data_IF_124064137268
#
_entry.id   IF_124064137268
#
_cell.length_a   1.000
_cell.length_b   1.000
_cell.length_c   1.000
_cell.angle_alpha   90.00
_cell.angle_beta   90.00
_cell.angle_gamma   90.00
#
_symmetry.space_group_name_H-M   'P 1'
#
loop_
_entity.id
_entity.type
_entity.pdbx_description
1 polymer ?
#
# COMPACT_ATOMS: atom_id res chain seq x y z
N UNK A 1 2.58 1.23 3.68
CA UNK A 1 2.23 -0.48 2.40
C UNK A 1 3.20 -0.55 1.84
N UNK A 2 3.48 -1.26 0.99
CA UNK A 2 3.95 -1.79 -0.50
C UNK A 2 3.18 -2.92 -0.91
N UNK A 3 2.99 -2.82 -2.61
CA UNK A 3 2.49 -3.94 -3.41
C UNK A 3 3.69 -4.01 -4.60
N UNK A 4 4.02 -6.07 -4.19
CA UNK A 4 5.35 -5.84 -5.81
C UNK A 4 6.38 -5.72 -5.18
N UNK A 5 7.12 -5.02 -3.72
CA UNK A 5 8.13 -3.68 -3.59
C UNK A 5 7.64 -2.13 -3.97
N UNK A 6 6.24 -1.96 -4.66
CA UNK A 6 6.03 -0.41 -4.97
C UNK A 6 5.43 0.09 -3.32
N UNK A 7 6.18 1.08 -3.45
CA UNK A 7 5.47 2.22 -1.97
C UNK A 7 4.62 2.45 -2.31
N UNK A 8 3.51 2.48 -1.91
CA UNK A 8 1.87 3.30 -1.64
C UNK A 8 2.13 4.39 -1.02
N UNK A 9 2.22 5.73 -1.40
CA UNK A 9 2.06 6.43 -1.20
C UNK A 9 0.28 7.12 -1.48
N UNK A 10 -0.16 8.71 -1.03
CA UNK A 10 -1.68 9.15 -1.16
C UNK A 10 -1.66 9.64 -2.76
N UNK A 11 -0.82 9.63 -3.74
CA UNK A 11 -1.08 9.72 -4.71
C UNK A 11 -0.43 8.22 -5.61
N UNK A 12 -0.43 7.52 -4.81
CA UNK A 12 -0.23 6.27 -5.90
C UNK A 12 -1.36 5.55 -6.41
N UNK A 13 -1.38 4.83 -7.38
CA UNK A 13 -2.37 4.28 -8.53
C UNK A 13 -2.18 2.76 -8.57
N UNK A 14 -3.02 2.19 -8.94
CA UNK A 14 -3.46 0.84 -8.91
C UNK A 14 -4.50 0.98 -10.32
N UNK A 15 -3.71 0.46 -11.56
CA UNK A 15 -4.89 -0.04 -12.84
C UNK A 15 -4.60 -1.36 -13.25
N UNK A 16 -5.47 -1.60 -13.75
CA UNK A 16 -6.27 -3.32 -14.02
C UNK A 16 -5.76 -2.56 -15.75
N UNK A 17 -4.34 -3.88 -16.42
CA UNK A 17 -4.19 -4.05 -17.79
C UNK A 17 -4.17 -5.23 -18.29
N UNK A 18 -5.15 -6.03 -18.48
CA UNK A 18 -5.47 -7.39 -19.00
C UNK A 18 -5.48 -8.10 -17.65
N UNK A 19 -4.45 -9.56 -17.83
CA UNK A 19 -3.48 -10.33 -17.18
C UNK A 19 -3.06 -9.49 -15.67
N UNK A 20 -2.49 -8.37 -16.00
CA UNK A 20 -1.57 -7.65 -14.37
C UNK A 20 -2.07 -6.27 -14.67
N UNK A 21 -1.95 -5.76 -13.01
CA UNK A 21 -2.08 -4.76 -12.74
C UNK A 21 -0.87 -3.44 -12.40
N UNK A 22 -0.92 -2.47 -13.23
CA UNK A 22 0.16 -1.29 -13.23
C UNK A 22 -0.15 -0.92 -11.55
N UNK A 23 0.70 -0.80 -10.87
CA UNK A 23 1.27 -0.33 -9.59
C UNK A 23 2.22 1.24 -9.97
N UNK A 24 2.05 2.62 -9.57
CA UNK A 24 2.72 3.53 -10.01
C UNK A 24 3.54 3.33 -11.01
N UNK A 25 2.71 2.77 -12.08
CA UNK A 25 2.83 2.61 -13.63
C UNK A 25 4.17 1.64 -13.69
N UNK A 26 4.20 0.49 -12.61
CA UNK A 26 5.07 -0.14 -13.05
C UNK A 26 4.05 -1.70 -13.30
N UNK A 27 4.36 -2.67 -14.14
CA UNK A 27 3.56 -3.57 -13.96
C UNK A 27 3.84 -4.67 -13.39
N UNK A 28 2.64 -5.36 -13.23
CA UNK A 28 2.88 -5.94 -12.01
C UNK A 28 1.89 -7.84 -12.51
N UNK A 29 2.58 -8.90 -12.30
CA UNK A 29 1.94 -10.03 -12.41
C UNK A 29 1.29 -10.91 -10.93
N UNK A 30 0.49 -11.66 -11.01
CA UNK A 30 0.62 -12.84 -10.01
C UNK A 30 1.92 -13.83 -9.69
N UNK A 31 2.24 -14.36 -8.81
CA UNK A 31 1.31 -13.41 -7.47
C UNK A 31 1.66 -12.22 -6.52
N UNK A 32 0.75 -11.90 -6.06
CA UNK A 32 0.73 -10.76 -5.84
C UNK A 32 1.39 -10.52 -4.57
N UNK A 33 2.13 -9.62 -4.04
CA UNK A 33 2.92 -9.91 -2.62
C UNK A 33 2.18 -7.97 -1.78
N UNK A 34 1.33 -8.27 -0.99
CA UNK A 34 1.26 -6.92 -0.29
C UNK A 34 1.85 -7.42 0.84
N UNK A 35 2.94 -6.19 1.66
CA UNK A 35 3.54 -5.81 2.85
C UNK A 35 2.64 -4.38 3.62
N UNK A 36 2.54 -4.74 4.77
CA UNK A 36 1.75 -3.61 5.65
C UNK A 36 2.52 -3.36 7.12
N UNK A 37 2.90 -2.38 7.23
CA UNK A 37 3.25 -1.96 8.94
C UNK A 37 2.54 -1.53 9.58
N UNK A 38 2.22 -2.01 11.09
CA UNK A 38 1.15 -1.65 12.17
C UNK A 38 1.12 -2.57 12.84
N UNK A 39 -0.49 -2.50 13.67
CA UNK A 39 -0.23 -4.02 14.70
C UNK A 39 -0.47 -4.72 13.93
N UNK A 40 -0.33 -6.00 13.94
CA UNK A 40 -0.47 -6.84 13.11
C UNK A 40 -1.74 -7.71 13.27
N UNK A 41 -2.29 -7.69 14.72
CA UNK A 41 -3.31 -8.15 14.91
C UNK A 41 -4.72 -7.52 14.55
N UNK A 42 -4.29 -6.12 14.48
CA UNK A 42 -5.25 -5.26 13.90
C UNK A 42 -5.36 -5.41 12.83
N UNK A 43 -4.26 -5.58 11.98
CA UNK A 43 -4.46 -5.48 10.64
C UNK A 43 -5.06 -6.82 9.72
N UNK A 44 -4.73 -7.73 10.58
CA UNK A 44 -5.57 -9.27 10.25
C UNK A 44 -7.12 -9.45 10.50
N UNK A 45 -7.47 -8.48 12.12
CA UNK A 45 -9.11 -8.64 12.24
C UNK A 45 -9.30 -7.64 10.79
N UNK A 46 -8.91 -6.29 10.34
CA UNK A 46 -9.72 -5.47 9.89
C UNK A 46 -9.82 -6.27 8.26
N UNK A 47 -8.58 -6.79 7.92
CA UNK A 47 -8.51 -8.08 6.53
C UNK A 47 -9.90 -8.84 6.83
N UNK A 48 -9.97 -9.48 7.87
CA UNK A 48 -10.89 -10.74 7.99
C UNK A 48 -12.61 -10.23 8.28
N UNK A 49 -12.95 -8.84 8.30
CA UNK A 49 -13.68 -8.39 8.45
C UNK A 49 -14.94 -9.03 7.60
N UNK A 50 -16.16 -9.74 7.69
CA UNK A 50 -17.33 -9.72 7.50
C UNK A 50 -17.68 -9.01 6.16
N UNK A 51 -18.02 -9.28 4.68
CA UNK A 51 -18.18 -8.43 3.91
C UNK A 51 -17.42 -7.42 3.05
N UNK A 52 -15.96 -7.65 3.91
CA UNK A 52 -15.08 -6.90 3.36
C UNK A 52 -14.22 -7.23 2.02
N UNK A 53 -13.39 -6.60 1.73
CA UNK A 53 -12.72 -6.79 0.34
C UNK A 53 -11.96 -8.45 0.09
N UNK A 54 -11.64 -8.92 1.19
CA UNK A 54 -10.67 -10.23 1.47
C UNK A 54 -11.80 -11.40 1.48
N UNK A 55 -12.63 -11.62 1.99
CA UNK A 55 -13.64 -12.41 2.02
C UNK A 55 -13.80 -13.30 1.37
N UNK A 56 -14.45 -13.09 0.20
CA UNK A 56 -13.94 -14.11 -1.33
C UNK A 56 -12.84 -14.21 -1.72
N UNK A 57 -11.80 -14.06 -1.36
CA UNK A 57 -10.77 -14.31 -1.47
C UNK A 57 -10.45 -15.53 -0.96
N UNK A 58 -10.48 -15.62 0.26
CA UNK A 58 -10.20 -15.95 1.87
C UNK A 58 -11.11 -17.74 1.73
N UNK A 59 -12.37 -17.25 0.96
CA UNK A 59 -13.38 -18.67 0.50
C UNK A 59 -12.82 -19.20 -0.93
N UNK A 60 -12.31 -18.88 -1.65
CA UNK A 60 -11.64 -19.69 -2.44
C UNK A 60 -10.20 -19.91 -2.55
N UNK A 61 -9.80 -19.61 -0.87
CA UNK A 61 -8.58 -20.04 -0.64
C UNK A 61 -7.15 -19.51 -1.70
N UNK A 62 -7.49 -17.42 -2.11
CA UNK A 62 -6.73 -17.73 -3.23
C UNK A 62 -5.83 -16.61 -2.48
N UNK A 63 -5.40 -16.54 -1.31
CA UNK A 63 -4.78 -15.29 -0.55
C UNK A 63 -4.28 -16.50 0.92
N UNK A 64 -3.02 -15.84 1.15
CA UNK A 64 -2.43 -16.34 2.62
C UNK A 64 -1.68 -14.93 3.06
N UNK A 65 -2.30 -14.83 4.11
CA UNK A 65 -1.62 -13.88 5.68
C UNK A 65 -0.98 -14.19 6.36
N UNK A 66 0.45 -13.55 6.52
CA UNK A 66 0.87 -13.79 7.61
C UNK A 66 1.86 -12.98 8.53
N UNK A 67 1.88 -12.90 9.74
CA UNK A 67 2.25 -12.41 10.57
C UNK A 67 3.54 -12.06 10.57
N UNK A 68 4.40 -11.10 10.76
CA UNK A 68 6.45 -11.06 10.89
C UNK A 68 5.67 -9.68 12.00
N UNK A 69 7.22 -10.00 12.94
CA UNK A 69 7.37 -9.01 13.34
C UNK A 69 8.34 -7.85 13.05
N UNK A 70 9.37 -8.24 12.06
CA UNK A 70 10.03 -7.03 11.32
C UNK A 70 9.52 -7.56 9.58
N UNK A 71 9.55 -6.44 9.05
CA UNK A 71 9.47 -6.18 7.68
C UNK A 71 9.93 -5.17 7.36
N UNK A 72 10.45 -5.44 6.25
CA UNK A 72 11.04 -4.41 5.05
C UNK A 72 10.09 -3.74 3.83
N UNK A 73 9.70 -2.40 4.16
CA UNK A 73 8.48 -1.92 3.39
C UNK A 73 9.94 -1.00 2.36
N UNK A 74 9.86 -1.03 1.19
CA UNK A 74 10.78 0.04 0.85
C UNK A 74 10.53 1.45 0.35
N UNK A 75 11.53 2.07 0.43
CA UNK A 75 11.20 3.73 0.47
C UNK A 75 10.17 4.44 -0.87
N UNK A 76 10.12 5.50 -1.01
CA UNK A 76 9.23 5.70 -2.19
C UNK A 76 10.12 6.34 -3.49
N UNK A 77 10.32 5.72 -4.95
CA UNK A 77 11.21 6.39 -5.56
C UNK A 77 10.73 7.11 -6.51
N UNK A 78 9.68 7.77 -6.47
CA UNK A 78 8.84 8.62 -7.15
C UNK A 78 9.24 10.16 -6.90
N UNK A 79 8.92 11.27 -7.52
CA UNK A 79 9.10 12.34 -7.57
C UNK A 79 7.64 13.39 -7.07
N UNK A 80 7.35 13.32 -5.81
CA UNK A 80 6.13 14.81 -5.70
C UNK A 80 6.41 15.85 -5.96
N UNK A 81 5.97 16.65 -7.34
CA UNK A 81 6.22 17.92 -7.73
C UNK A 81 4.79 18.50 -8.04
N UNK A 82 5.01 19.52 -6.97
CA UNK A 82 4.15 20.63 -6.67
C UNK A 82 4.50 21.29 -7.79
N UNK A 83 3.18 21.98 -9.16
CA UNK A 83 3.38 22.92 -10.34
C UNK A 83 3.07 24.39 -9.40
N UNK A 84 1.87 24.24 -8.91
CA UNK A 84 1.29 25.71 -8.44
C UNK A 84 1.38 25.73 -6.60
N UNK A 85 1.26 24.75 -6.11
CA UNK A 85 1.44 25.08 -4.38
C UNK A 85 2.74 25.56 -3.52
N UNK A 86 2.56 26.55 -3.26
CA UNK A 86 3.74 26.59 -2.33
C UNK A 86 3.69 26.79 -0.89
N UNK A 87 4.87 25.96 0.24
CA UNK A 87 4.90 26.11 1.95
C UNK A 87 4.77 27.19 1.80
N UNK A 88 3.73 27.27 2.74
CA UNK A 88 3.47 28.87 4.15
C UNK A 88 4.71 28.64 4.92
N UNK A 89 5.29 29.65 4.91
CA UNK A 89 6.42 30.19 5.97
C UNK A 89 5.88 29.93 7.36
N UNK A 90 6.32 29.05 8.23
CA UNK A 90 6.04 29.32 9.40
C UNK A 90 6.94 30.25 10.26
N UNK A 91 6.45 31.58 10.50
CA UNK A 91 6.97 32.01 11.81
C UNK A 91 7.57 30.98 13.06
N UNK A 92 8.34 31.15 13.17
CA UNK A 92 9.32 29.99 14.57
C UNK A 92 8.06 31.11 15.95
N UNK A 93 7.40 30.47 16.70
CA UNK A 93 6.73 31.17 17.70
C UNK A 93 7.98 30.09 18.50
N UNK A 94 8.69 31.29 18.55
CA UNK A 94 9.63 31.00 19.83
C UNK A 94 8.96 31.31 21.40
N UNK A 95 9.14 29.78 22.10
CA UNK A 95 8.69 29.74 23.30
C UNK A 95 9.50 31.30 24.58
#
# INVERSE_FOLDING_TARGET
MSVNGQRMVATSSIRCVGSTILVNSVQVAPPIMIKAIGDADVLEKSLMLQGGAAENLFLLDMIEVTKQKDIIVPAYEGTIRFHAAKPVEKKAKKR
#
